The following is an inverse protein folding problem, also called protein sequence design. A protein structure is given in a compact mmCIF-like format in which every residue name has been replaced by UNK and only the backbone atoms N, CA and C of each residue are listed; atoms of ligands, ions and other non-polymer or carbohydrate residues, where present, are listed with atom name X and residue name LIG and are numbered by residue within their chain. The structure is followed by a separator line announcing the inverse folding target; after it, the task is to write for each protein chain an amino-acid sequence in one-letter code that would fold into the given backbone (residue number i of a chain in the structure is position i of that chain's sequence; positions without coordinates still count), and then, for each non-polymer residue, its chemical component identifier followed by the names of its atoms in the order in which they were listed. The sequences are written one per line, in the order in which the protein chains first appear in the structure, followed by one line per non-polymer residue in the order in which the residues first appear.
data_IF_869198098178
#
_entry.id   IF_869198098178
#
_cell.length_a   1.000
_cell.length_b   1.000
_cell.length_c   1.000
_cell.angle_alpha   90.00
_cell.angle_beta   90.00
_cell.angle_gamma   90.00
#
_symmetry.space_group_name_H-M   'P 1'
#
loop_
_entity.id
_entity.type
_entity.pdbx_description
1 polymer ?
#
# COMPACT_ATOMS: atom_id res chain seq x y z
N UNK A 1 -17.29 12.49 9.74
CA UNK A 1 -16.14 12.70 9.05
C UNK A 1 -15.52 11.26 9.20
N UNK A 2 -14.75 11.10 10.31
CA UNK A 2 -14.20 10.64 10.91
C UNK A 2 -14.84 9.12 10.94
N UNK A 3 -15.98 8.77 11.65
CA UNK A 3 -16.13 7.33 11.11
C UNK A 3 -16.50 6.94 10.06
N UNK A 4 -16.51 7.40 9.15
CA UNK A 4 -16.66 7.33 7.44
C UNK A 4 -15.37 7.15 6.84
N UNK A 5 -14.50 8.17 7.32
CA UNK A 5 -13.13 7.85 6.92
C UNK A 5 -12.27 6.53 7.44
N UNK A 6 -12.83 5.62 8.48
CA UNK A 6 -12.05 4.87 9.06
C UNK A 6 -12.97 3.94 8.52
N UNK A 7 -13.93 3.63 8.31
CA UNK A 7 -14.35 2.48 7.81
C UNK A 7 -14.01 2.52 5.94
N UNK A 8 -14.13 3.68 5.47
CA UNK A 8 -13.95 3.56 4.16
C UNK A 8 -12.15 3.29 4.30
N UNK A 9 -11.29 3.30 4.91
CA UNK A 9 -9.80 2.98 5.22
C UNK A 9 -9.88 1.90 4.98
N UNK A 10 -10.50 1.09 6.40
CA UNK A 10 -10.50 -0.72 6.61
C UNK A 10 -10.84 -1.61 5.37
N UNK A 11 -12.49 -0.87 4.98
CA UNK A 11 -12.90 -1.46 3.75
C UNK A 11 -11.88 -1.14 2.07
N UNK A 12 -11.45 -0.64 2.26
CA UNK A 12 -10.34 -0.25 1.09
C UNK A 12 -9.44 -1.72 0.61
N UNK A 13 -9.50 -2.02 -0.86
CA UNK A 13 -8.66 -3.38 -0.97
C UNK A 13 -7.26 -2.90 -1.36
N UNK A 14 -6.20 -3.63 -1.03
CA UNK A 14 -4.90 -3.41 -0.81
C UNK A 14 -4.19 -2.60 -2.51
N UNK A 15 -5.00 -2.36 -3.15
CA UNK A 15 -4.53 -2.54 -5.09
C UNK A 15 -5.50 -0.78 -5.08
N UNK A 16 -6.43 -0.42 -4.35
CA UNK A 16 -7.28 0.69 -4.40
C UNK A 16 -7.25 1.87 -3.11
N UNK A 17 -6.58 3.28 -3.77
CA UNK A 17 -6.74 4.26 -3.26
C UNK A 17 -8.21 4.80 -3.36
N UNK A 18 -8.01 5.63 -1.67
CA UNK A 18 -9.31 6.85 -1.31
C UNK A 18 -8.91 7.97 -1.81
N UNK A 19 -8.16 8.31 -2.70
CA UNK A 19 -7.80 9.55 -3.18
C UNK A 19 -9.28 9.69 -4.60
N UNK A 20 -9.82 11.37 -4.18
CA UNK A 20 -11.34 11.17 -4.63
C UNK A 20 -12.10 10.24 -4.50
N UNK A 21 -12.13 9.41 -3.38
CA UNK A 21 -13.14 8.96 -3.09
C UNK A 21 -14.29 9.91 -2.90
N UNK A 22 -15.60 9.29 -3.04
CA UNK A 22 -16.58 10.40 -3.00
C UNK A 22 -17.17 10.16 -0.86
N UNK A 23 -17.61 11.10 -0.61
CA UNK A 23 -18.34 10.86 0.89
C UNK A 23 -19.66 10.95 0.75
N UNK A 24 -20.58 9.74 0.55
CA UNK A 24 -21.93 9.75 0.54
C UNK A 24 -22.40 10.52 1.50
N UNK A 25 -23.41 11.59 1.13
CA UNK A 25 -24.49 12.17 1.95
C UNK A 25 -23.83 13.50 2.85
N UNK A 26 -22.60 13.48 2.32
CA UNK A 26 -21.45 15.03 2.65
C UNK A 26 -22.00 16.09 1.50
N UNK A 27 -22.27 17.16 1.96
CA UNK A 27 -22.98 18.37 1.41
C UNK A 27 -21.86 19.63 0.77
N UNK A 28 -20.94 19.65 1.80
CA UNK A 28 -20.24 20.45 2.35
C UNK A 28 -18.87 20.04 2.79
N UNK A 29 -17.22 20.78 2.53
CA UNK A 29 -16.37 20.38 3.71
C UNK A 29 -16.55 21.84 4.52
N UNK A 30 -15.76 21.86 5.50
CA UNK A 30 -15.58 22.62 6.41
C UNK A 30 -14.19 22.42 7.59
N UNK A 31 -13.49 23.20 7.49
CA UNK A 31 -13.25 25.15 7.00
C UNK A 31 -13.01 24.77 5.52
N UNK A 32 -13.34 25.45 4.68
CA UNK A 32 -13.35 25.98 3.36
C UNK A 32 -11.81 26.21 2.98
N UNK A 33 -10.64 25.61 2.67
CA UNK A 33 -9.56 25.67 2.39
C UNK A 33 -8.67 26.56 1.24
N UNK A 34 -8.22 27.48 1.18
CA UNK A 34 -7.72 27.82 -0.53
C UNK A 34 -6.73 26.45 -0.77
N UNK A 35 -6.06 26.72 -1.94
CA UNK A 35 -5.31 25.76 -2.78
C UNK A 35 -4.00 25.78 -1.60
N UNK A 36 -3.40 26.65 -1.32
CA UNK A 36 -2.38 26.34 -0.31
C UNK A 36 -2.60 26.40 1.40
N UNK A 37 -4.35 26.28 1.64
CA UNK A 37 -4.34 25.92 2.72
C UNK A 37 -4.46 23.83 2.82
N UNK A 38 -4.72 23.44 1.50
CA UNK A 38 -4.78 21.58 1.20
C UNK A 38 -3.64 21.35 1.25
N UNK A 39 -2.51 22.08 0.69
CA UNK A 39 -0.84 21.59 0.35
C UNK A 39 -0.48 21.58 1.58
N UNK A 40 -0.67 22.57 2.44
CA UNK A 40 -0.42 22.93 4.01
C UNK A 40 -0.55 21.77 5.15
N UNK A 41 -2.33 21.54 4.89
CA UNK A 41 -2.72 20.44 5.50
C UNK A 41 -2.26 18.81 4.95
N UNK A 42 -2.00 18.87 3.67
CA UNK A 42 -1.35 17.41 3.56
C UNK A 42 -0.07 17.59 3.86
N UNK A 43 0.96 18.65 3.92
CA UNK A 43 1.88 18.49 4.18
C UNK A 43 2.20 17.95 6.00
N UNK A 44 1.16 18.44 6.32
CA UNK A 44 1.32 18.35 8.30
C UNK A 44 0.30 16.98 8.67
N UNK A 45 0.15 15.96 7.51
CA UNK A 45 -0.41 14.48 7.26
C UNK A 45 -1.81 14.57 7.98
N UNK A 46 -2.66 15.46 7.68
CA UNK A 46 -3.73 15.21 7.56
C UNK A 46 -4.20 14.62 6.34
N UNK A 47 -5.65 13.65 6.72
CA UNK A 47 -6.63 13.65 6.15
C UNK A 47 -7.51 14.33 5.86
N UNK A 48 -7.94 15.07 4.61
CA UNK A 48 -8.50 16.72 4.31
C UNK A 48 -9.54 15.59 3.05
N UNK A 49 -10.70 16.19 3.64
CA UNK A 49 -11.70 16.47 2.33
C UNK A 49 -12.32 17.58 1.82
N UNK A 50 -12.60 18.04 0.44
CA UNK A 50 -12.52 19.19 0.27
C UNK A 50 -14.22 18.30 -0.59
N UNK A 51 -14.66 19.96 -0.75
CA UNK A 51 -15.94 19.48 -2.22
C UNK A 51 -15.61 20.23 -3.44
N UNK A 52 -16.18 19.46 -4.23
CA UNK A 52 -16.23 19.81 -5.70
C UNK A 52 -17.37 19.51 -6.65
N UNK A 53 -18.02 20.50 -6.60
CA UNK A 53 -19.53 20.37 -7.71
C UNK A 53 -20.23 19.66 -6.46
N UNK A 54 -20.93 20.18 -5.47
CA UNK A 54 -21.38 19.59 -4.22
C UNK A 54 -21.29 18.46 -3.61
N UNK A 55 -20.02 17.41 -4.45
CA UNK A 55 -19.57 16.34 -4.00
C UNK A 55 -19.18 16.47 -2.72
N UNK A 56 -18.68 15.77 -1.71
CA UNK A 56 -17.63 15.69 -0.90
C UNK A 56 -16.24 14.71 -1.05
N UNK A 57 -15.16 15.01 -1.50
CA UNK A 57 -14.36 13.76 -1.53
C UNK A 57 -13.26 14.37 -0.57
N UNK A 58 -12.21 12.98 -1.51
CA UNK A 58 -10.83 12.70 -0.31
C UNK A 58 -10.11 13.54 -1.21
N UNK A 59 -9.48 14.04 -0.48
CA UNK A 59 -7.99 15.04 -1.12
C UNK A 59 -7.03 14.31 -1.88
N UNK A 60 -6.29 13.56 -0.94
CA UNK A 60 -5.81 12.53 -1.24
C UNK A 60 -5.23 11.17 0.11
N UNK A 61 -5.28 9.98 -0.40
CA UNK A 61 -5.73 8.89 0.61
C UNK A 61 -4.37 8.66 1.14
N UNK A 62 -3.68 9.55 2.63
CA UNK A 62 -2.16 9.60 2.93
C UNK A 62 -2.33 9.05 4.51
N UNK A 63 -1.57 8.75 5.30
CA UNK A 63 -1.42 8.92 6.73
C UNK A 63 -0.75 10.17 7.00
N UNK A 64 -0.42 9.98 8.51
CA UNK A 64 -0.11 11.37 9.67
C UNK A 64 1.88 10.90 9.18
N UNK A 65 2.31 10.26 8.60
CA UNK A 65 3.62 10.01 8.42
C UNK A 65 4.38 11.07 7.87
N UNK A 66 5.17 12.03 8.37
CA UNK A 66 5.38 13.42 7.96
C UNK A 66 7.02 13.53 8.19
N UNK A 67 7.60 12.79 8.69
CA UNK A 67 9.25 12.30 9.04
C UNK A 67 9.52 11.23 7.99
N UNK A 68 10.86 11.51 7.44
CA UNK A 68 11.08 10.65 6.59
C UNK A 68 12.64 10.12 6.96
N UNK A 69 13.10 8.81 6.51
CA UNK A 69 14.38 8.98 7.28
C UNK A 69 15.30 7.85 5.97
N UNK A 70 16.34 7.51 5.95
CA UNK A 70 17.15 6.18 4.67
C UNK A 70 15.84 5.27 4.33
N UNK A 71 15.32 4.66 5.58
CA UNK A 71 14.93 3.57 5.76
C UNK A 71 12.93 3.78 5.62
N UNK A 72 12.40 4.95 5.53
CA UNK A 72 11.40 4.98 5.50
C UNK A 72 11.04 6.58 4.73
N UNK A 73 11.01 6.11 3.28
CA UNK A 73 10.85 6.55 2.90
C UNK A 73 9.27 7.30 2.30
N UNK A 74 9.11 8.55 1.59
CA UNK A 74 8.01 9.35 1.51
C UNK A 74 6.85 8.33 0.97
N UNK A 75 7.13 7.30 -0.21
CA UNK A 75 6.15 6.17 -0.36
C UNK A 75 5.40 5.59 0.92
N UNK A 76 6.08 5.33 2.46
CA UNK A 76 5.22 4.78 2.57
C UNK A 76 3.97 5.88 3.78
N UNK A 77 3.68 7.24 2.92
CA UNK A 77 2.94 7.76 3.17
C UNK A 77 1.59 7.80 2.75
N UNK A 78 1.46 6.49 1.84
CA UNK A 78 0.58 6.81 1.07
C UNK A 78 -0.11 5.50 1.71
N UNK A 79 -1.31 5.52 2.14
CA UNK A 79 -2.05 4.42 2.82
C UNK A 79 -2.68 3.03 1.71
N UNK A 80 -2.80 3.42 0.60
CA UNK A 80 -2.62 2.28 -0.33
C UNK A 80 -1.29 1.32 -0.29
N UNK A 81 -0.14 2.20 0.02
CA UNK A 81 0.93 1.26 0.21
C UNK A 81 1.15 0.21 1.25
N UNK A 82 0.62 0.99 2.17
CA UNK A 82 0.81 0.39 3.52
C UNK A 82 -0.45 -0.49 3.52
N UNK A 83 -1.12 -0.67 3.49
CA UNK A 83 -2.35 -1.70 3.14
C UNK A 83 -1.56 -2.92 2.13
N UNK A 84 -1.09 -2.11 1.02
CA UNK A 84 -0.18 -3.38 0.27
C UNK A 84 0.75 -4.01 1.11
N UNK A 85 1.42 -3.61 1.70
CA UNK A 85 2.64 -4.15 2.72
C UNK A 85 2.05 -5.27 3.91
N UNK A 86 1.22 -4.58 4.19
CA UNK A 86 0.74 -5.28 5.38
C UNK A 86 -0.04 -6.17 4.83
N UNK A 87 -1.01 -6.13 3.64
CA UNK A 87 -1.74 -7.92 3.01
C UNK A 87 -0.58 -8.62 2.79
N UNK A 88 0.74 -8.31 1.76
CA UNK A 88 1.57 -9.25 1.55
C UNK A 88 2.23 -10.10 2.68
N UNK A 89 2.90 -9.31 3.93
CA UNK A 89 3.59 -9.77 5.09
C UNK A 89 2.41 -10.69 6.12
N UNK A 90 0.98 -10.52 5.82
CA UNK A 90 -0.06 -10.84 6.67
C UNK A 90 -0.26 -12.02 6.06
N UNK A 91 -0.71 -12.56 4.68
CA UNK A 91 -0.87 -13.53 3.41
C UNK A 91 0.34 -14.65 3.40
N UNK A 92 1.63 -14.08 3.56
CA UNK A 92 2.80 -14.56 3.68
C UNK A 92 3.19 -15.84 4.94
N UNK A 93 2.32 -15.05 6.02
CA UNK A 93 2.63 -15.24 7.40
C UNK A 93 1.88 -16.62 7.65
N UNK A 94 0.30 -16.00 6.99
CA UNK A 94 -0.86 -16.84 7.05
C UNK A 94 -0.05 -18.70 6.37
N UNK A 95 0.16 -18.18 5.14
CA UNK A 95 0.40 -19.46 4.26
C UNK A 95 1.38 -20.16 4.85
N UNK A 96 2.60 -19.49 5.63
CA UNK A 96 3.57 -20.18 6.24
C UNK A 96 3.27 -20.74 7.40
N UNK A 97 2.51 -19.64 8.18
CA UNK A 97 1.82 -20.87 9.82
C UNK A 97 0.83 -22.42 9.10
N UNK A 98 0.44 -22.04 8.38
CA UNK A 98 -0.80 -23.18 7.91
C UNK A 98 -0.27 -24.61 7.03
N UNK A 99 0.93 -24.13 5.84
CA UNK A 99 1.88 -25.07 5.58
C UNK A 99 2.53 -25.61 5.70
N UNK A 100 3.48 -24.63 6.35
CA UNK A 100 5.01 -24.54 6.38
C UNK A 100 5.39 -24.95 7.90
N UNK A 101 4.90 -24.43 8.82
CA UNK A 101 5.37 -24.57 10.34
C UNK A 101 4.52 -25.94 10.76
N UNK A 102 6.16 -26.50 11.55
CA UNK A 102 5.96 -28.11 11.90
C UNK A 102 5.92 -29.25 11.30
N UNK A 103 5.74 -28.59 9.70
CA UNK A 103 5.20 -29.83 8.32
C UNK A 103 6.38 -30.16 7.26
N UNK A 104 7.35 -28.72 6.91
CA UNK A 104 8.33 -29.08 5.69
C UNK A 104 9.55 -28.49 6.58
N UNK A 105 10.28 -29.22 6.34
CA UNK A 105 12.15 -29.65 6.47
C UNK A 105 12.75 -28.17 6.60
N UNK A 106 13.37 -27.36 7.22
CA UNK A 106 13.95 -26.42 7.31
C UNK A 106 15.17 -26.75 6.27
N UNK A 107 15.35 -27.44 5.57
CA UNK A 107 16.89 -27.73 4.69
C UNK A 107 16.13 -26.88 3.31
N UNK A 108 17.15 -26.88 2.08
CA UNK A 108 16.94 -26.73 1.01
C UNK A 108 16.21 -26.12 -0.08
N UNK A 109 15.81 -27.72 -0.17
CA UNK A 109 14.35 -28.22 -0.70
C UNK A 109 12.79 -27.57 -0.13
N UNK A 110 12.74 -27.57 1.18
CA UNK A 110 12.40 -26.89 1.83
C UNK A 110 11.75 -25.35 1.72
N UNK A 111 12.84 -25.18 1.75
CA UNK A 111 13.16 -23.40 1.33
C UNK A 111 12.89 -22.61 0.00
N UNK A 112 13.15 -23.86 -0.92
CA UNK A 112 12.59 -23.77 -2.25
C UNK A 112 11.55 -23.36 -2.62
N UNK A 113 10.65 -24.82 -1.80
CA UNK A 113 9.20 -24.35 -1.81
C UNK A 113 8.38 -23.39 -1.43
N UNK A 114 9.22 -22.85 -0.30
CA UNK A 114 9.06 -21.75 0.01
C UNK A 114 8.63 -20.64 -0.61
N UNK A 115 9.63 -19.99 -1.41
CA UNK A 115 10.27 -19.32 -2.43
C UNK A 115 9.13 -19.24 -3.67
N UNK A 116 9.10 -20.95 -4.03
CA UNK A 116 8.20 -20.94 -4.89
C UNK A 116 6.46 -20.65 -4.79
N UNK A 117 5.88 -20.72 -3.77
CA UNK A 117 4.86 -20.12 -3.21
C UNK A 117 4.64 -18.62 -3.24
N UNK A 118 5.95 -17.75 -2.52
CA UNK A 118 5.76 -16.76 -2.30
C UNK A 118 6.02 -15.96 -3.73
N UNK A 119 6.81 -16.27 -4.43
CA UNK A 119 6.95 -15.70 -6.02
C UNK A 119 5.31 -16.33 -6.44
N UNK A 120 4.62 -16.90 -6.43
CA UNK A 120 3.58 -17.49 -6.98
C UNK A 120 2.73 -16.32 -6.63
N UNK A 121 2.45 -16.07 -5.06
CA UNK A 121 1.70 -15.36 -4.56
C UNK A 121 1.87 -13.43 -4.82
N UNK A 122 3.10 -13.29 -5.57
CA UNK A 122 3.47 -11.90 -5.88
C UNK A 122 2.98 -11.77 -6.91
N UNK A 123 3.27 -12.85 -7.98
CA UNK A 123 2.99 -12.95 -9.06
C UNK A 123 1.75 -12.40 -9.50
N UNK A 124 0.81 -13.30 -8.36
CA UNK A 124 -0.50 -12.99 -8.06
C UNK A 124 -1.12 -11.29 -7.90
N UNK A 125 -0.81 -10.98 -7.43
CA UNK A 125 -0.09 -9.23 -6.77
C UNK A 125 -0.13 -8.64 -8.07
N UNK A 126 1.06 -8.65 -8.31
CA UNK A 126 1.54 -8.05 -9.97
C UNK A 126 0.25 -8.18 -10.72
N UNK A 127 -0.06 -9.38 -11.12
CA UNK A 127 -1.05 -9.38 -12.12
C UNK A 127 -2.29 -8.62 -11.91
N UNK A 128 -2.53 -8.51 -10.52
CA UNK A 128 -3.98 -7.03 -9.71
C UNK A 128 -3.17 -5.85 -9.42
N UNK A 129 -2.38 -5.45 -10.07
CA UNK A 129 -1.60 -4.20 -10.08
C UNK A 129 -1.83 -3.68 -8.69
N UNK A 130 -0.70 -4.78 -7.91
CA UNK A 130 -0.27 -4.09 -6.78
C UNK A 130 1.27 -3.28 -6.74
N UNK A 131 1.87 -4.30 -7.80
CA UNK A 131 2.93 -4.16 -7.46
C UNK A 131 3.39 -4.47 -9.08
N UNK A 132 4.87 -4.14 -9.80
CA UNK A 132 5.37 -3.73 -10.95
C UNK A 132 6.62 -4.49 -11.05
N UNK A 133 6.95 -4.93 -12.17
CA UNK A 133 8.76 -5.07 -12.42
C UNK A 133 8.91 -6.28 -11.37
N UNK A 134 8.53 -7.31 -11.10
CA UNK A 134 8.43 -8.14 -9.97
C UNK A 134 9.26 -9.12 -10.69
N UNK A 135 10.16 -10.02 -10.80
CA UNK A 135 10.58 -10.92 -10.66
C UNK A 135 10.98 -12.29 -9.90
N UNK A 136 11.05 -13.64 -9.85
CA UNK A 136 11.60 -14.28 -9.32
C UNK A 136 12.55 -14.70 -7.88
N UNK A 137 13.71 -14.00 -8.90
CA UNK A 137 14.67 -13.30 -7.93
C UNK A 137 14.84 -12.25 -6.95
N UNK A 138 13.54 -11.45 -6.85
CA UNK A 138 13.33 -10.52 -5.96
C UNK A 138 12.94 -11.36 -4.52
N UNK A 139 12.85 -12.68 -4.40
CA UNK A 139 12.37 -13.39 -3.51
C UNK A 139 13.18 -14.13 -2.87
N UNK A 140 14.33 -14.06 -1.74
CA UNK A 140 15.03 -14.94 -1.18
C UNK A 140 14.66 -15.90 -0.27
N UNK A 141 14.81 -16.33 0.15
CA UNK A 141 14.48 -17.22 1.25
C UNK A 141 15.72 -18.41 1.93
N UNK A 142 15.99 -17.87 2.98
CA UNK A 142 17.61 -17.94 3.32
C UNK A 142 17.53 -19.19 5.16
N UNK A 143 18.37 -19.55 5.90
CA UNK A 143 18.19 -20.23 6.75
C UNK A 143 18.50 -19.08 7.57
N UNK A 144 17.72 -19.09 9.11
CA UNK A 144 17.66 -18.16 9.41
C UNK A 144 18.89 -18.67 10.82
N UNK A 145 18.76 -17.55 11.91
CA UNK A 145 20.14 -17.60 12.95
C UNK A 145 20.07 -18.88 13.43
N UNK A 146 18.93 -19.54 13.75
CA UNK A 146 18.39 -21.02 14.61
C UNK A 146 18.48 -22.01 13.17
N UNK A 147 18.09 -23.58 13.89
CA UNK A 147 18.17 -24.56 12.69
C UNK A 147 16.78 -24.88 12.40
N UNK A 148 16.28 -24.29 13.38
CA UNK A 148 14.22 -23.92 13.16
C UNK A 148 13.80 -23.05 12.53
N UNK A 149 14.84 -21.79 12.02
CA UNK A 149 14.47 -20.22 11.67
C UNK A 149 14.46 -20.36 10.33
N UNK A 150 13.77 -19.76 9.55
CA UNK A 150 14.18 -19.01 8.55
C UNK A 150 13.88 -17.09 7.92
N UNK A 151 14.77 -16.54 7.45
CA UNK A 151 14.87 -15.21 6.97
C UNK A 151 14.46 -15.14 5.19
N UNK A 152 13.12 -14.57 5.22
CA UNK A 152 12.44 -14.30 4.06
C UNK A 152 13.10 -12.60 3.64
N UNK A 153 13.48 -12.23 2.27
CA UNK A 153 13.73 -11.13 1.97
C UNK A 153 12.52 -10.48 0.93
N UNK A 154 12.10 -9.93 0.77
CA UNK A 154 11.16 -9.56 -0.52
C UNK A 154 11.45 -8.03 -1.52
N UNK A 155 12.04 -7.95 -2.70
CA UNK A 155 12.27 -6.93 -3.05
C UNK A 155 10.81 -6.64 -3.93
N UNK A 156 9.95 -5.33 -3.97
CA UNK A 156 8.94 -5.25 -4.39
C UNK A 156 8.87 -3.54 -4.92
N UNK A 157 8.44 -3.58 -6.21
CA UNK A 157 8.12 -1.99 -6.90
C UNK A 157 6.72 -1.85 -6.59
N UNK A 158 6.28 -0.84 -5.97
CA UNK A 158 5.08 -0.69 -5.75
C UNK A 158 3.96 -0.02 -6.58
N UNK A 159 2.48 0.18 -6.88
CA UNK A 159 2.03 0.58 -7.78
C UNK A 159 1.23 1.46 -7.25
N UNK A 160 1.51 2.70 -7.59
CA UNK A 160 0.60 3.58 -7.08
C UNK A 160 -0.41 4.58 -7.86
N UNK A 161 -1.55 5.03 -7.40
CA UNK A 161 -2.94 5.56 -8.44
C UNK A 161 -2.24 6.94 -9.39
N UNK A 162 -3.20 7.09 -9.83
CA UNK A 162 -2.39 8.30 -10.60
C UNK A 162 -3.57 9.72 -9.99
N UNK A 163 -2.58 10.60 -9.59
CA UNK A 163 -3.21 11.70 -8.48
C UNK A 163 -3.17 12.94 -9.20
N UNK A 164 -2.19 13.18 -9.93
CA UNK A 164 -1.56 14.22 -10.75
C UNK A 164 -1.52 14.77 -12.46
N UNK A 165 -2.07 15.49 -13.16
CA UNK A 165 -1.99 14.87 -14.17
C UNK A 165 -1.83 16.89 -14.65
N UNK A 166 -0.64 16.45 -15.52
CA UNK A 166 -0.18 17.59 -16.06
C UNK A 166 -0.77 17.71 -17.77
N UNK A 167 -1.13 18.49 -18.17
CA UNK A 167 -1.74 18.62 -19.73
C UNK A 167 -1.08 19.96 -20.46
N UNK A 168 -0.15 20.05 -21.32
CA UNK A 168 0.54 20.94 -22.12
C UNK A 168 -0.32 20.85 -23.76
N UNK A 169 -0.81 22.25 -23.88
CA UNK A 169 -1.56 22.01 -25.03
C UNK A 169 -0.94 22.81 -25.78
N UNK A 170 -0.75 22.92 -27.52
CA UNK A 170 0.88 23.18 -28.20
C UNK A 170 -0.19 23.40 -29.49
N UNK A 171 -0.73 25.01 -29.52
CA UNK A 171 -1.47 25.45 -30.70
C UNK A 171 -0.78 26.14 -31.62
N UNK A 172 -0.93 25.45 -32.60
CA UNK A 172 0.09 25.93 -34.09
C UNK A 172 -1.02 26.60 -34.87
#
# INVERSE_FOLDING_TARGET
ATWWAGGALAGAKYNESLTYASYPGAVKASPLLTSSGYEEALRAGKFVLFADDGVVKVEQDINSLVTFTEDIGEVFRKNRVMRLCNTIANDIYRQFSANYIGVVNNNEAGRAQFKAAIVGYLLDIQANNGIQKFDAEDVEVLAGESMDAIAVHIAISVVDSVEKIYITLEVS
#
